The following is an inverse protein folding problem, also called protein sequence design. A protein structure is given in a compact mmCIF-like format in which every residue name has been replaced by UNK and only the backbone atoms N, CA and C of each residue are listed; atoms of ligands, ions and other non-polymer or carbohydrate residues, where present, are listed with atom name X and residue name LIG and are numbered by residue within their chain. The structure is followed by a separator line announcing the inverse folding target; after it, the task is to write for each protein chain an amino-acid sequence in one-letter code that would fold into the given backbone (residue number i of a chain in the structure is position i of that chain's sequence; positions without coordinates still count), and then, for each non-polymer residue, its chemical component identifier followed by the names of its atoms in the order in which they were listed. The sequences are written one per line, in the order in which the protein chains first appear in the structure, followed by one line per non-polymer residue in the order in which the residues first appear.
data_IF_420718926528
#
_entry.id   IF_420718926528
#
_cell.length_a   1.000
_cell.length_b   1.000
_cell.length_c   1.000
_cell.angle_alpha   90.00
_cell.angle_beta   90.00
_cell.angle_gamma   90.00
#
_symmetry.space_group_name_H-M   'P 1'
#
loop_
_entity.id
_entity.type
_entity.pdbx_description
1 polymer ?
#
# COMPACT_ATOMS: atom_id res chain seq x y z
N UNK A 1 -17.97 -5.28 -5.73
CA UNK A 1 -16.58 -6.27 -4.75
C UNK A 1 -17.49 -7.02 -3.58
N UNK A 2 -17.19 -8.92 -3.69
CA UNK A 2 -17.75 -8.84 -2.82
C UNK A 2 -17.05 -9.05 -1.10
N UNK A 3 -17.88 -9.09 -0.04
CA UNK A 3 -17.00 -8.44 1.36
C UNK A 3 -15.72 -9.42 1.70
N UNK A 4 -15.86 -10.85 1.62
CA UNK A 4 -14.91 -11.76 2.23
C UNK A 4 -13.66 -11.46 1.05
N UNK A 5 -13.49 -10.58 -0.66
CA UNK A 5 -12.61 -10.36 -1.15
C UNK A 5 -11.92 -9.12 -0.23
N UNK A 6 -12.86 -8.41 0.25
CA UNK A 6 -12.22 -7.17 1.00
C UNK A 6 -11.26 -7.60 1.88
N UNK A 7 -11.96 -8.46 2.75
CA UNK A 7 -11.40 -8.78 3.78
C UNK A 7 -10.22 -9.49 3.57
N UNK A 8 -10.22 -10.34 3.11
CA UNK A 8 -8.76 -11.10 2.26
C UNK A 8 -7.88 -9.91 2.23
N UNK A 9 -7.62 -9.14 1.02
CA UNK A 9 -6.94 -8.51 0.39
C UNK A 9 -6.48 -7.71 2.03
N UNK A 10 -7.57 -7.01 3.08
CA UNK A 10 -6.88 -6.49 3.94
C UNK A 10 -5.85 -7.43 4.68
N UNK A 11 -6.10 -8.39 5.03
CA UNK A 11 -5.61 -9.58 5.88
C UNK A 11 -3.98 -9.50 4.96
N UNK A 12 -4.28 -9.70 3.61
CA UNK A 12 -2.89 -10.15 3.44
C UNK A 12 -2.04 -8.33 3.23
N UNK A 13 -2.44 -7.89 3.07
CA UNK A 13 -1.99 -6.04 3.68
C UNK A 13 -1.26 -6.15 4.91
N UNK A 14 -1.95 -6.59 6.00
CA UNK A 14 -1.69 -6.38 7.56
C UNK A 14 -0.60 -7.13 8.04
N UNK A 15 -0.80 -8.41 7.20
CA UNK A 15 0.47 -9.40 6.86
C UNK A 15 1.72 -9.07 6.15
N UNK A 16 1.89 -8.36 5.24
CA UNK A 16 3.24 -7.94 4.89
C UNK A 16 3.63 -6.42 5.38
N UNK A 17 3.24 -6.15 6.57
CA UNK A 17 3.85 -5.80 7.34
C UNK A 17 5.46 -5.61 7.60
N UNK A 18 6.58 -4.95 7.79
CA UNK A 18 7.91 -4.92 8.13
C UNK A 18 7.95 -4.18 9.47
N UNK A 19 8.67 -4.08 10.22
CA UNK A 19 9.24 -3.36 11.24
C UNK A 19 11.00 -2.61 10.77
N UNK A 20 11.19 -1.72 10.27
CA UNK A 20 12.46 -0.95 10.12
C UNK A 20 12.76 -0.22 11.31
N UNK A 21 13.64 0.13 11.44
CA UNK A 21 14.48 1.14 12.64
C UNK A 21 13.11 1.84 13.77
N UNK A 22 12.57 0.99 14.05
CA UNK A 22 11.22 0.96 15.47
C UNK A 22 9.80 1.57 14.38
N UNK A 23 9.97 1.40 12.99
CA UNK A 23 8.95 1.63 12.08
C UNK A 23 8.71 0.93 11.45
N UNK A 24 6.74 0.92 11.38
CA UNK A 24 5.93 0.11 10.54
C UNK A 24 5.80 0.46 9.21
N UNK A 25 6.72 -0.49 8.21
CA UNK A 25 6.23 -0.14 6.84
C UNK A 25 6.23 -1.24 6.21
N UNK A 26 5.94 -0.92 4.55
CA UNK A 26 5.36 -1.90 3.72
C UNK A 26 6.54 -1.78 2.37
N UNK A 27 6.87 -2.84 1.82
CA UNK A 27 7.87 -2.99 0.95
C UNK A 27 6.94 -2.75 -0.27
N UNK A 28 7.39 -1.69 -0.91
CA UNK A 28 6.45 -0.91 -2.50
C UNK A 28 6.72 -2.81 -3.57
N UNK A 29 7.57 -3.09 -3.31
CA UNK A 29 7.25 -4.25 -4.61
C UNK A 29 6.68 -5.14 -3.95
N UNK A 30 6.23 -5.43 -2.73
CA UNK A 30 5.33 -6.90 -2.65
C UNK A 30 3.99 -6.05 -3.18
N UNK A 31 3.86 -4.35 -1.87
CA UNK A 31 2.27 -4.00 -2.21
C UNK A 31 2.40 -3.99 -3.70
N UNK A 32 3.07 -3.67 -4.80
CA UNK A 32 2.80 -3.90 -6.23
C UNK A 32 2.06 -4.89 -6.37
N UNK A 33 2.80 -5.84 -6.36
CA UNK A 33 1.64 -7.32 -6.39
C UNK A 33 0.57 -7.50 -5.98
N UNK A 34 0.59 -7.20 -4.56
CA UNK A 34 -0.69 -7.40 -3.96
C UNK A 34 -1.76 -6.73 -4.03
N UNK A 35 -1.56 -5.24 -4.92
CA UNK A 35 -2.78 -4.86 -5.39
C UNK A 35 -2.63 -4.86 -7.11
N UNK A 36 -2.00 -5.90 -7.70
CA UNK A 36 -2.72 -6.45 -8.84
C UNK A 36 -1.72 -5.38 -10.27
N UNK A 37 -0.58 -4.78 -9.53
CA UNK A 37 -0.07 -3.83 -10.88
C UNK A 37 1.07 -5.08 -11.46
N UNK A 38 0.85 -5.16 -12.62
CA UNK A 38 1.99 -5.59 -13.44
C UNK A 38 2.95 -4.85 -13.97
N UNK A 39 3.42 -3.58 -13.71
CA UNK A 39 4.30 -2.63 -14.13
C UNK A 39 4.48 -2.14 -13.29
N UNK A 40 6.19 -2.19 -13.05
CA UNK A 40 6.49 -0.86 -11.33
C UNK A 40 6.17 0.33 -11.98
N UNK A 41 6.26 1.16 -13.08
CA UNK A 41 6.01 2.19 -13.18
C UNK A 41 5.00 2.95 -13.13
N UNK A 42 3.84 1.80 -12.98
CA UNK A 42 2.42 2.56 -13.02
C UNK A 42 2.37 2.86 -11.60
N UNK A 43 2.92 1.84 -10.51
CA UNK A 43 3.12 1.73 -9.16
C UNK A 43 3.39 2.48 -8.81
N UNK A 44 4.38 3.30 -9.07
CA UNK A 44 5.38 4.61 -8.69
C UNK A 44 4.21 5.77 -8.68
N UNK A 45 3.53 6.10 -9.65
CA UNK A 45 2.58 7.01 -9.66
C UNK A 45 1.27 7.09 -8.41
N UNK A 46 1.08 5.61 -8.57
CA UNK A 46 -0.09 5.45 -7.43
C UNK A 46 0.54 5.76 -5.89
N UNK A 47 1.93 5.28 -6.01
CA UNK A 47 2.75 5.65 -4.41
C UNK A 47 3.08 7.52 -4.54
N UNK A 48 3.48 7.86 -5.38
CA UNK A 48 3.45 9.41 -5.32
C UNK A 48 2.32 10.74 -5.12
N UNK A 49 1.03 9.43 -5.89
CA UNK A 49 -0.31 10.35 -5.60
C UNK A 49 -0.53 9.81 -4.33
N UNK A 50 -0.12 8.71 -3.43
CA UNK A 50 -0.63 8.55 -2.06
C UNK A 50 0.10 9.46 -1.25
N UNK A 51 1.58 9.92 -1.56
CA UNK A 51 2.44 10.78 -0.59
C UNK A 51 1.85 12.12 -1.16
N UNK A 52 1.26 12.70 -1.87
CA UNK A 52 0.56 14.07 -2.26
C UNK A 52 -0.98 13.98 -1.90
N UNK A 53 -1.67 12.83 -1.26
CA UNK A 53 -2.61 12.82 -0.74
C UNK A 53 -2.02 12.87 0.89
N UNK A 54 -1.17 12.50 1.50
CA UNK A 54 -0.70 12.90 2.74
C UNK A 54 -0.61 14.14 2.82
N UNK A 55 0.45 14.49 2.22
CA UNK A 55 0.51 16.47 2.00
C UNK A 55 -0.62 17.44 2.09
N UNK A 56 -1.66 16.70 1.34
CA UNK A 56 -3.02 17.55 1.04
C UNK A 56 -3.86 16.94 2.41
N UNK A 57 -3.78 16.46 3.30
CA UNK A 57 -4.35 15.99 3.75
C UNK A 57 -3.65 17.20 5.30
N UNK A 58 -4.73 18.19 5.02
CA UNK A 58 -4.57 19.47 5.73
C UNK A 58 -5.04 18.85 7.70
N UNK A 59 -3.99 17.96 8.17
CA UNK A 59 -3.68 17.99 9.80
C UNK A 59 -3.15 18.52 10.23
N UNK A 60 -3.49 19.53 11.44
CA UNK A 60 -2.95 19.77 12.27
C UNK A 60 -2.06 19.26 12.99
#
# INVERSE_FOLDING_TARGET
MKSEEIENLFQKYENAVCMIEETECWSARDLQKLFGYTLWQNFCKVIDKAKEACENVGQP
#
